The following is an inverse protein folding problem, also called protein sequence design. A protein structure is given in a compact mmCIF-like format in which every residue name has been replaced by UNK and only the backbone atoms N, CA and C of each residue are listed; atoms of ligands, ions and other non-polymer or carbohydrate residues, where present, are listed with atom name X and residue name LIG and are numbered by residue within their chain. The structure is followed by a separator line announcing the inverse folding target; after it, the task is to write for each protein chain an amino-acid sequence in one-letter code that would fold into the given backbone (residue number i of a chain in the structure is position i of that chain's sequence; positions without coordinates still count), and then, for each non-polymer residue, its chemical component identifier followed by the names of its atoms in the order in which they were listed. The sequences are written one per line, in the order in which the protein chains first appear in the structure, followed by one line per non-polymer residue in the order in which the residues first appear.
data_IF_224316566391
#
_entry.id   IF_224316566391
#
_cell.length_a   1.000
_cell.length_b   1.000
_cell.length_c   1.000
_cell.angle_alpha   90.00
_cell.angle_beta   90.00
_cell.angle_gamma   90.00
#
_symmetry.space_group_name_H-M   'P 1'
#
loop_
_entity.id
_entity.type
_entity.pdbx_description
1 polymer ?
#
# COMPACT_ATOMS: atom_id res chain seq x y z
N UNK A 1 -20.57 -7.67 28.37
CA UNK A 1 -19.27 -8.00 28.22
C UNK A 1 -18.66 -7.13 28.64
N UNK A 2 -17.65 -7.53 29.02
CA UNK A 2 -16.71 -6.18 29.75
C UNK A 2 -15.17 -6.15 28.68
N UNK A 3 -14.64 -5.18 28.46
CA UNK A 3 -13.54 -5.00 28.04
C UNK A 3 -12.67 -4.12 28.15
N UNK A 4 -10.99 -4.51 28.21
CA UNK A 4 -9.80 -3.67 29.09
C UNK A 4 -9.31 -3.46 28.10
N UNK A 5 -8.37 -2.00 27.87
CA UNK A 5 -7.36 -1.52 27.57
C UNK A 5 -5.91 -1.87 27.92
N UNK A 6 -5.34 -3.05 27.54
CA UNK A 6 -3.90 -2.88 28.12
C UNK A 6 -2.74 -2.41 28.00
N UNK A 7 -1.85 -2.27 28.91
CA UNK A 7 -0.10 -1.45 28.81
C UNK A 7 -0.02 -1.52 27.86
N UNK A 8 -0.33 -2.78 27.07
CA UNK A 8 0.56 -3.00 25.64
C UNK A 8 -0.53 -2.51 24.62
N UNK A 9 -1.30 -1.62 24.76
CA UNK A 9 -2.59 -1.17 23.71
C UNK A 9 -3.53 -1.84 23.41
N UNK A 10 -3.13 -3.23 23.53
CA UNK A 10 -4.55 -4.36 23.06
C UNK A 10 -5.73 -4.07 24.06
N UNK A 11 -6.44 -4.14 23.50
CA UNK A 11 -8.01 -4.18 23.59
C UNK A 11 -8.40 -5.86 24.06
N UNK A 12 -8.63 -6.51 25.51
CA UNK A 12 -8.76 -7.66 25.66
C UNK A 12 -10.70 -7.53 26.22
N UNK A 13 -11.21 -8.78 26.50
CA UNK A 13 -12.56 -9.24 26.90
C UNK A 13 -12.10 -9.57 28.75
N UNK A 14 -12.69 -9.22 29.52
CA UNK A 14 -12.52 -10.16 30.94
C UNK A 14 -12.63 -11.53 30.63
N UNK A 15 -13.31 -12.34 30.22
CA UNK A 15 -13.40 -13.49 30.32
C UNK A 15 -11.85 -13.74 29.41
N UNK A 16 -11.09 -13.43 28.31
CA UNK A 16 -9.72 -13.90 28.07
C UNK A 16 -9.12 -13.25 29.32
N UNK A 17 -8.96 -12.11 29.90
CA UNK A 17 -8.00 -11.68 31.21
C UNK A 17 -7.86 -13.10 32.05
N UNK A 18 -9.06 -13.21 32.56
CA UNK A 18 -9.32 -14.80 33.63
C UNK A 18 -8.68 -15.74 33.29
N UNK A 19 -8.58 -16.15 31.77
CA UNK A 19 -8.66 -17.58 31.39
C UNK A 19 -7.00 -17.52 31.27
N UNK A 20 -6.95 -16.44 30.81
CA UNK A 20 -4.88 -16.59 31.38
C UNK A 20 -4.32 -15.83 32.25
N UNK A 21 -5.16 -15.92 33.62
CA UNK A 21 -4.87 -15.52 34.85
C UNK A 21 -4.26 -13.92 34.87
N UNK A 22 -4.45 -13.36 33.97
CA UNK A 22 -3.86 -12.02 34.59
C UNK A 22 -4.73 -11.34 35.45
N UNK A 23 -3.97 -10.33 36.16
CA UNK A 23 -4.60 -9.06 37.12
C UNK A 23 -5.02 -7.94 36.41
N UNK A 24 -6.06 -7.43 35.44
CA UNK A 24 -6.42 -6.96 34.87
C UNK A 24 -6.75 -5.51 35.64
N UNK A 25 -6.75 -5.32 37.31
CA UNK A 25 -7.28 -4.30 37.46
C UNK A 25 -6.54 -3.03 37.64
N UNK A 26 -5.34 -3.22 37.27
CA UNK A 26 -5.04 -2.04 37.04
C UNK A 26 -5.02 -1.40 35.03
N UNK A 27 -6.18 -2.13 34.55
CA UNK A 27 -6.34 -1.88 32.91
C UNK A 27 -7.15 -0.78 32.63
N UNK A 28 -7.50 -0.62 32.14
CA UNK A 28 -8.67 0.31 31.89
C UNK A 28 -9.77 -0.10 31.42
N UNK A 29 -10.91 -0.12 31.99
CA UNK A 29 -12.07 -0.47 31.16
C UNK A 29 -12.73 0.52 30.33
N UNK A 30 -13.31 -0.41 29.18
CA UNK A 30 -13.69 0.64 28.04
C UNK A 30 -15.23 1.15 28.47
N UNK A 31 -15.08 2.44 28.26
CA UNK A 31 -17.36 2.94 27.91
C UNK A 31 -17.68 2.04 26.98
N UNK A 32 -18.81 2.57 27.31
CA UNK A 32 -19.85 1.64 25.56
C UNK A 32 -19.41 2.67 24.48
N UNK A 33 -19.06 3.78 24.77
CA UNK A 33 -18.70 4.35 23.37
C UNK A 33 -17.82 3.74 22.39
N UNK A 34 -16.59 3.50 23.20
CA UNK A 34 -15.30 3.31 22.90
C UNK A 34 -15.65 1.75 22.56
N UNK A 35 -16.18 0.83 22.92
CA UNK A 35 -16.74 -0.25 23.07
C UNK A 35 -17.68 -0.50 21.59
N UNK A 36 -18.34 0.36 20.96
CA UNK A 36 -18.94 1.02 19.61
C UNK A 36 -17.74 1.39 19.07
N UNK A 37 -17.07 1.80 18.85
CA UNK A 37 -16.11 2.29 18.32
C UNK A 37 -14.56 1.41 17.83
N UNK A 38 -14.09 0.92 18.55
CA UNK A 38 -13.03 0.39 18.75
C UNK A 38 -13.36 -1.30 18.64
N UNK A 39 -14.08 -1.83 19.07
CA UNK A 39 -14.22 -2.99 19.04
C UNK A 39 -15.80 -3.68 18.06
N UNK A 40 -17.01 -3.20 18.08
CA UNK A 40 -18.22 -3.55 17.12
C UNK A 40 -17.60 -3.02 15.98
N UNK A 41 -17.79 -1.61 15.43
CA UNK A 41 -17.54 -0.73 14.29
C UNK A 41 -16.19 -1.41 13.82
N UNK A 42 -16.72 -1.70 11.86
CA UNK A 42 -15.39 -1.75 11.28
C UNK A 42 -14.69 -0.91 11.43
N UNK A 43 -13.44 -0.50 11.08
CA UNK A 43 -12.08 0.44 11.01
C UNK A 43 -13.19 1.45 9.65
N UNK A 44 -12.32 2.18 10.15
CA UNK A 44 -12.88 3.70 8.80
C UNK A 44 -12.01 2.87 7.39
N UNK A 45 -12.23 3.37 6.64
CA UNK A 45 -11.65 3.16 5.17
C UNK A 45 -10.44 3.60 5.46
N UNK A 46 -8.79 2.58 5.11
CA UNK A 46 -8.03 2.82 5.00
C UNK A 46 -7.12 3.28 6.54
N UNK A 47 -7.87 3.37 7.24
CA UNK A 47 -7.41 2.92 8.95
C UNK A 47 -7.03 1.50 9.25
N UNK A 48 -5.99 1.54 10.44
CA UNK A 48 -5.99 0.20 11.42
C UNK A 48 -6.26 0.67 12.80
N UNK A 49 -6.28 0.05 13.92
CA UNK A 49 -6.47 0.16 15.46
C UNK A 49 -5.24 0.21 15.64
N UNK A 50 -4.72 1.07 16.73
CA UNK A 50 -3.71 1.37 17.22
C UNK A 50 -3.96 1.70 18.94
N UNK A 51 -4.65 0.52 19.99
CA UNK A 51 -4.89 1.16 20.75
C UNK A 51 -6.57 1.97 21.01
N UNK A 52 -6.91 3.27 21.17
CA UNK A 52 -8.15 4.10 21.21
C UNK A 52 -7.56 4.43 20.08
N UNK A 53 -6.95 4.70 19.32
CA UNK A 53 -6.67 5.43 18.09
C UNK A 53 -6.87 4.81 16.34
N UNK A 54 -7.30 5.29 15.77
CA UNK A 54 -7.45 4.89 13.86
C UNK A 54 -6.27 5.55 13.43
N UNK A 55 -4.89 4.86 13.06
CA UNK A 55 -4.08 5.23 12.31
C UNK A 55 -4.34 4.61 11.02
N UNK A 56 -3.55 5.57 9.87
CA UNK A 56 -3.15 5.38 8.69
C UNK A 56 -2.94 3.90 8.55
N UNK A 57 -3.60 3.02 7.68
CA UNK A 57 -2.43 1.76 7.12
C UNK A 57 -1.40 2.06 6.55
N UNK A 58 -0.79 1.81 7.14
CA UNK A 58 0.47 1.93 6.37
C UNK A 58 0.41 1.35 4.91
N UNK A 59 0.69 2.30 3.90
CA UNK A 59 0.65 2.50 2.47
C UNK A 59 1.87 1.23 2.13
N UNK A 60 1.63 0.01 2.37
CA UNK A 60 2.74 -0.91 1.70
C UNK A 60 3.02 -0.72 0.48
N UNK A 61 4.26 -0.24 0.16
CA UNK A 61 4.48 -0.29 -1.24
C UNK A 61 5.09 -2.04 -0.97
N UNK A 62 4.00 -2.76 -1.82
CA UNK A 62 4.05 -3.90 -2.12
C UNK A 62 4.74 -4.37 -3.75
N UNK A 63 5.36 -5.51 -4.06
CA UNK A 63 6.03 -5.73 -4.97
C UNK A 63 4.53 -6.01 -6.03
N UNK A 64 3.51 -6.03 -5.29
CA UNK A 64 2.20 -6.34 -6.36
C UNK A 64 1.79 -4.90 -6.76
N UNK A 65 1.79 -3.69 -5.47
CA UNK A 65 0.99 -2.40 -5.81
C UNK A 65 2.07 -1.92 -7.08
N UNK A 66 3.48 -1.69 -6.64
CA UNK A 66 4.67 -1.28 -7.88
C UNK A 66 4.86 -2.17 -9.23
N UNK A 67 4.39 -3.25 -8.81
CA UNK A 67 4.23 -3.99 -10.40
C UNK A 67 2.53 -3.46 -10.97
N UNK A 68 1.74 -3.35 -10.55
CA UNK A 68 0.42 -2.95 -11.37
C UNK A 68 1.01 -1.81 -11.43
N UNK A 69 1.94 -0.64 -10.75
CA UNK A 69 1.99 0.60 -11.42
C UNK A 69 2.91 0.02 -12.48
N UNK A 70 3.83 -0.24 -12.75
CA UNK A 70 4.59 -0.27 -13.63
C UNK A 70 4.12 -0.73 -14.82
N UNK A 71 2.91 -1.70 -15.03
CA UNK A 71 2.19 -2.05 -15.87
C UNK A 71 1.21 -1.27 -16.43
N UNK A 72 0.96 -0.19 -16.01
CA UNK A 72 0.09 1.59 -15.97
C UNK A 72 1.14 1.81 -16.90
N UNK A 73 2.34 1.97 -16.17
CA UNK A 73 3.04 2.86 -16.98
C UNK A 73 3.70 2.34 -18.77
N UNK A 74 4.27 1.19 -18.60
CA UNK A 74 4.10 0.25 -19.57
C UNK A 74 2.97 0.31 -20.93
N UNK A 75 2.15 0.75 -20.42
CA UNK A 75 0.69 0.54 -21.17
C UNK A 75 0.70 1.99 -21.66
N UNK A 76 1.19 3.49 -20.69
CA UNK A 76 1.64 4.65 -21.56
C UNK A 76 2.90 4.63 -22.24
N UNK A 77 3.66 3.78 -22.39
CA UNK A 77 4.73 3.93 -23.11
C UNK A 77 4.47 3.17 -24.81
N UNK A 78 3.70 2.08 -24.59
CA UNK A 78 3.54 1.60 -25.50
C UNK A 78 2.46 2.82 -26.59
N UNK A 79 1.65 3.69 -25.88
CA UNK A 79 1.04 4.48 -26.50
C UNK A 79 1.91 4.92 -27.13
N UNK A 80 2.79 5.98 -26.47
CA UNK A 80 4.11 6.56 -27.22
C UNK A 80 4.46 6.65 -28.20
N UNK A 81 5.05 5.21 -28.14
CA UNK A 81 5.94 4.16 -29.29
C UNK A 81 5.15 4.16 -30.41
N UNK A 82 3.45 3.97 -30.44
CA UNK A 82 2.61 4.00 -31.48
C UNK A 82 2.37 5.23 -31.96
N UNK A 83 2.73 6.41 -31.61
CA UNK A 83 2.27 7.83 -32.00
C UNK A 83 3.44 7.78 -32.81
N UNK A 84 4.63 7.72 -32.38
CA UNK A 84 6.23 7.68 -33.12
C UNK A 84 5.86 6.68 -34.28
N UNK A 85 5.43 5.41 -34.36
CA UNK A 85 5.40 4.83 -35.84
C UNK A 85 4.30 5.40 -36.52
N UNK A 86 3.01 6.27 -36.20
CA UNK A 86 2.15 6.77 -36.98
C UNK A 86 2.25 7.85 -37.61
N UNK A 87 3.50 8.67 -36.98
CA UNK A 87 4.02 10.05 -37.20
C UNK A 87 3.08 11.10 -36.77
N UNK A 88 1.87 10.61 -35.83
CA UNK A 88 1.32 11.13 -34.93
C UNK A 88 2.40 12.24 -34.09
N UNK A 89 2.64 13.45 -34.43
CA UNK A 89 3.73 14.47 -34.02
C UNK A 89 3.08 15.56 -33.61
N UNK A 90 1.25 15.33 -33.51
CA UNK A 90 0.47 16.58 -32.35
C UNK A 90 0.29 15.54 -30.90
N UNK A 91 0.39 14.57 -30.84
CA UNK A 91 0.13 13.87 -29.38
C UNK A 91 1.69 12.91 -29.16
N UNK A 92 1.97 12.49 -29.87
CA UNK A 92 3.46 11.96 -29.11
C UNK A 92 4.65 13.10 -28.80
N UNK A 93 4.90 12.69 -28.00
CA UNK A 93 6.07 13.12 -26.55
C UNK A 93 7.19 12.67 -26.45
N UNK A 94 8.47 13.98 -26.21
CA UNK A 94 9.92 13.28 -25.97
C UNK A 94 10.38 12.43 -27.37
N UNK A 95 11.47 12.04 -27.80
CA UNK A 95 11.98 10.95 -28.69
C UNK A 95 11.87 9.19 -27.94
N UNK A 96 11.46 8.74 -29.17
CA UNK A 96 11.39 7.17 -29.26
C UNK A 96 12.38 6.62 -28.19
N UNK A 97 13.46 6.92 -27.74
CA UNK A 97 14.74 6.51 -27.03
C UNK A 97 14.77 6.92 -26.27
N UNK A 98 13.61 8.19 -25.94
CA UNK A 98 13.61 8.52 -23.92
C UNK A 98 12.37 7.14 -23.42
N UNK A 99 11.45 7.12 -24.68
CA UNK A 99 10.21 6.22 -24.11
C UNK A 99 10.81 4.60 -24.20
N UNK A 100 11.81 4.12 -24.79
CA UNK A 100 12.59 2.80 -25.01
C UNK A 100 13.17 2.80 -23.65
N UNK A 101 14.03 3.69 -23.14
CA UNK A 101 14.69 3.89 -22.49
C UNK A 101 14.21 3.41 -20.96
N UNK A 102 12.81 4.57 -20.60
CA UNK A 102 11.85 4.19 -19.75
C UNK A 102 11.43 3.21 -19.57
N UNK A 103 10.95 2.04 -20.62
CA UNK A 103 10.39 1.20 -20.81
C UNK A 103 11.44 -0.12 -20.22
N UNK A 104 12.78 0.16 -20.10
CA UNK A 104 13.81 -0.65 -19.78
C UNK A 104 13.63 -0.99 -18.31
N UNK A 105 13.90 0.49 -18.05
CA UNK A 105 14.34 1.09 -16.12
C UNK A 105 12.86 0.37 -15.70
N UNK A 106 11.45 0.31 -16.08
CA UNK A 106 10.48 0.18 -15.56
C UNK A 106 10.28 -1.56 -15.36
N UNK A 107 10.53 -2.42 -16.53
CA UNK A 107 11.18 -3.94 -16.64
C UNK A 107 12.04 -4.48 -15.85
N UNK A 108 13.43 -3.03 -15.49
CA UNK A 108 14.03 -3.72 -14.02
C UNK A 108 13.79 -3.21 -12.96
N UNK A 109 13.08 -2.97 -12.93
CA UNK A 109 12.59 -1.95 -11.43
C UNK A 109 11.49 -3.51 -10.88
N UNK A 110 10.60 -3.96 -11.21
CA UNK A 110 9.66 -4.81 -11.14
C UNK A 110 9.48 -6.06 -12.23
N UNK A 111 9.49 -7.27 -11.77
CA UNK A 111 9.83 -8.54 -12.37
C UNK A 111 8.39 -9.48 -12.08
N UNK A 112 8.33 -10.51 -12.87
CA UNK A 112 7.78 -11.95 -11.65
C UNK A 112 8.76 -13.31 -11.37
N UNK A 113 8.67 -13.86 -10.54
CA UNK A 113 9.21 -15.04 -10.59
C UNK A 113 8.81 -16.06 -10.93
N UNK A 114 9.85 -17.18 -10.84
CA UNK A 114 8.66 -18.44 -12.00
C UNK A 114 7.62 -19.01 -11.14
N UNK A 115 7.25 -18.01 -10.38
CA UNK A 115 5.64 -18.69 -10.08
C UNK A 115 4.76 -17.86 -10.77
N UNK A 116 4.99 -16.76 -10.89
CA UNK A 116 4.07 -15.44 -11.48
C UNK A 116 3.98 -14.79 -10.66
N UNK A 117 4.82 -14.58 -9.22
CA UNK A 117 4.39 -13.71 -8.29
C UNK A 117 5.24 -12.30 -8.50
N UNK A 118 4.55 -10.86 -8.58
CA UNK A 118 5.58 -10.14 -8.52
C UNK A 118 6.77 -9.45 -7.40
N UNK A 119 8.04 -9.82 -8.07
CA UNK A 119 9.02 -9.24 -7.29
C UNK A 119 9.27 -7.65 -7.75
N UNK A 120 10.06 -7.04 -6.54
CA UNK A 120 10.57 -5.83 -6.69
C UNK A 120 12.54 -6.47 -6.94
N UNK A 121 12.66 -5.65 -8.15
CA UNK A 121 14.50 -5.38 -8.85
C UNK A 121 14.63 -4.33 -8.20
N UNK A 122 14.69 -3.39 -8.36
CA UNK A 122 15.30 -2.20 -8.45
C UNK A 122 14.89 -1.57 -7.02
N UNK A 123 15.96 -0.48 -6.43
CA UNK A 123 16.25 -0.05 -5.21
C UNK A 123 14.99 1.30 -5.00
N UNK A 124 15.51 1.99 -6.70
CA UNK A 124 14.57 2.99 -7.17
C UNK A 124 13.55 2.68 -8.02
N UNK A 125 12.19 3.80 -7.67
CA UNK A 125 11.52 4.13 -8.19
C UNK A 125 11.91 4.98 -9.83
N UNK A 126 11.73 4.02 -11.13
CA UNK A 126 12.36 4.50 -12.70
C UNK A 126 11.88 6.64 -12.36
N UNK A 127 12.05 7.31 -13.23
CA UNK A 127 11.39 9.05 -13.03
C UNK A 127 10.65 8.56 -14.50
N UNK A 128 9.67 8.86 -15.04
CA UNK A 128 9.11 9.13 -15.84
C UNK A 128 9.92 10.57 -16.89
N UNK A 129 10.48 10.36 -18.09
CA UNK A 129 11.09 11.32 -18.78
C UNK A 129 10.45 12.38 -18.67
N UNK A 130 10.90 13.65 -18.57
CA UNK A 130 10.48 14.75 -18.87
C UNK A 130 10.55 15.61 -19.78
N UNK A 131 10.48 16.56 -21.16
CA UNK A 131 11.07 17.68 -21.66
C UNK A 131 11.72 18.63 -20.52
N UNK A 132 12.96 18.44 -20.51
CA UNK A 132 14.01 19.46 -19.89
C UNK A 132 13.74 20.39 -20.63
N UNK A 133 12.69 21.87 -20.16
CA UNK A 133 12.11 23.21 -20.93
C UNK A 133 13.37 24.19 -20.84
#
# INVERSE_FOLDING_TARGET
MRYFLTDTGLIRTEKALKVNRVDYSAFVELSQQQIEEFVINPPPEGKQRDGLSWVDMPVLVTAESEYQWVQKELADVDIQLKYHTTGDSKRRQLTAKDWKTYAIALRDYTTTDDAGNPVLVGDERPRRPMEER
#
